data_IF_214365369745
#
_entry.id   IF_214365369745
#
_cell.length_a   1.000
_cell.length_b   1.000
_cell.length_c   1.000
_cell.angle_alpha   90.00
_cell.angle_beta   90.00
_cell.angle_gamma   90.00
#
_symmetry.space_group_name_H-M   'P 1'
#
loop_
_entity.id
_entity.type
_entity.pdbx_description
1 polymer ?
#
# COMPACT_ATOMS: atom_id res chain seq x y z
N UNK A 1 -13.47 -2.94 24.32
CA UNK A 1 -13.15 -1.61 23.63
C UNK A 1 -12.43 -2.24 22.48
N UNK A 2 -12.97 -1.19 21.18
CA UNK A 2 -12.85 -1.92 20.16
C UNK A 2 -11.54 -0.94 19.58
N UNK A 3 -10.31 -1.68 19.66
CA UNK A 3 -8.93 -0.91 19.08
C UNK A 3 -8.83 -0.62 17.73
N UNK A 4 -9.67 1.17 18.02
CA UNK A 4 -9.44 1.32 16.41
C UNK A 4 -8.38 1.64 15.79
N UNK A 5 -7.49 0.66 14.83
CA UNK A 5 -6.50 0.07 14.45
C UNK A 5 -6.15 1.58 13.53
N UNK A 6 -5.27 2.63 13.92
CA UNK A 6 -4.70 3.58 12.98
C UNK A 6 -3.49 3.37 12.08
N UNK A 7 -3.47 3.73 10.85
CA UNK A 7 -2.39 3.46 10.02
C UNK A 7 -1.08 4.02 10.25
N UNK A 8 -1.12 4.59 11.05
CA UNK A 8 0.50 4.74 11.91
C UNK A 8 0.96 4.03 12.83
N UNK A 9 -0.38 3.05 13.59
CA UNK A 9 0.56 1.87 13.74
C UNK A 9 1.05 0.93 13.12
N UNK A 10 0.65 0.51 12.00
CA UNK A 10 0.74 -0.51 10.80
C UNK A 10 2.20 0.05 10.29
N UNK A 11 2.35 0.89 10.02
CA UNK A 11 3.81 1.97 9.45
C UNK A 11 4.59 1.77 10.55
N UNK A 12 4.46 2.04 11.91
CA UNK A 12 5.60 1.65 12.75
C UNK A 12 5.61 -0.15 13.00
N UNK A 13 4.85 -1.00 13.19
CA UNK A 13 5.34 -2.28 13.26
C UNK A 13 5.67 -3.21 12.44
N UNK A 14 5.28 -2.60 11.15
CA UNK A 14 6.24 -2.62 9.53
C UNK A 14 7.68 -2.61 9.17
N UNK A 15 7.92 -1.36 9.89
CA UNK A 15 9.34 -0.18 9.83
C UNK A 15 10.00 -1.58 11.16
N UNK A 16 9.58 -2.02 12.27
CA UNK A 16 9.92 -2.44 13.39
C UNK A 16 10.59 -3.99 12.80
N UNK A 17 9.70 -4.54 11.91
CA UNK A 17 10.15 -6.20 11.26
C UNK A 17 11.07 -5.99 10.12
N UNK A 18 11.16 -4.56 9.05
CA UNK A 18 12.20 -4.28 8.09
C UNK A 18 13.59 -4.59 9.02
N UNK A 19 13.41 -3.86 9.89
CA UNK A 19 15.39 -3.61 10.67
C UNK A 19 15.74 -5.08 11.32
N UNK A 20 15.28 -5.73 11.47
CA UNK A 20 15.48 -7.46 11.72
C UNK A 20 16.00 -8.13 10.54
N UNK A 21 15.57 -7.98 9.66
CA UNK A 21 16.21 -8.81 8.11
C UNK A 21 16.85 -8.17 7.05
N UNK A 22 17.33 -6.93 7.22
CA UNK A 22 17.89 -6.23 6.42
C UNK A 22 19.80 -6.59 6.22
N UNK A 23 20.46 -7.37 6.02
CA UNK A 23 21.81 -7.43 6.05
C UNK A 23 21.79 -8.30 4.53
N UNK A 24 21.36 -9.16 3.96
CA UNK A 24 21.88 -10.11 2.53
C UNK A 24 20.89 -9.53 1.32
N UNK A 25 20.00 -8.17 1.40
CA UNK A 25 19.15 -7.99 -0.21
C UNK A 25 20.13 -7.42 -1.20
N UNK A 26 21.01 -8.18 -1.71
CA UNK A 26 21.79 -7.35 -2.65
C UNK A 26 20.38 -6.94 -3.79
N UNK A 27 20.88 -5.92 -4.15
CA UNK A 27 19.60 -5.16 -5.59
C UNK A 27 18.33 -5.49 -5.68
N UNK A 28 17.37 -6.05 -4.43
CA UNK A 28 16.16 -6.28 -5.15
C UNK A 28 15.47 -4.84 -5.91
N UNK A 29 15.09 -4.36 -6.91
CA UNK A 29 14.27 -3.45 -7.52
C UNK A 29 12.82 -3.53 -6.66
N UNK A 30 12.92 -2.77 -5.62
CA UNK A 30 11.35 -2.32 -5.45
C UNK A 30 10.37 -1.94 -6.16
N UNK A 31 9.28 -1.80 -6.05
CA UNK A 31 8.49 -0.95 -7.20
C UNK A 31 7.13 -0.83 -6.29
N UNK A 32 6.46 0.27 -6.45
CA UNK A 32 5.06 1.15 -5.94
C UNK A 32 4.04 1.07 -6.34
N UNK A 33 3.20 0.24 -5.77
CA UNK A 33 1.80 0.18 -6.23
C UNK A 33 1.21 1.79 -5.65
N UNK A 34 0.33 2.45 -6.51
CA UNK A 34 -0.56 3.55 -6.15
C UNK A 34 -1.81 3.43 -5.30
N UNK A 35 -2.03 3.58 -4.18
CA UNK A 35 -3.33 3.40 -3.90
C UNK A 35 -4.17 5.03 -4.35
N UNK A 36 -4.96 4.70 -4.76
CA UNK A 36 -6.06 5.24 -5.55
C UNK A 36 -6.86 6.40 -4.92
N UNK A 37 -7.17 7.17 -4.71
CA UNK A 37 -7.77 8.08 -3.70
C UNK A 37 -9.46 7.49 -3.61
N UNK A 38 -9.79 6.64 -2.87
CA UNK A 38 -10.87 6.49 -2.64
C UNK A 38 -11.08 4.72 -2.32
N UNK A 39 -9.83 4.48 -2.27
CA UNK A 39 -9.41 3.09 -2.32
C UNK A 39 -10.44 2.56 -0.47
N UNK A 40 -11.27 1.42 -0.01
CA UNK A 40 -11.89 1.32 0.78
C UNK A 40 -10.49 0.69 1.81
N UNK A 41 -10.56 1.12 3.31
CA UNK A 41 -9.33 0.50 3.55
C UNK A 41 -9.43 -0.37 4.70
N UNK A 42 -10.49 -1.46 4.33
CA UNK A 42 -10.11 -2.93 4.78
C UNK A 42 -9.60 -3.58 3.14
N UNK A 43 -9.66 -3.06 2.17
CA UNK A 43 -9.17 -3.60 1.33
C UNK A 43 -7.25 -3.61 1.19
N UNK A 44 -6.92 -2.52 1.94
CA UNK A 44 -5.72 -1.96 1.89
C UNK A 44 -4.62 -2.67 2.67
N UNK A 45 -5.30 -2.97 3.98
CA UNK A 45 -5.17 -3.94 5.14
C UNK A 45 -4.92 -5.06 4.61
N UNK A 46 -6.14 -5.52 3.63
CA UNK A 46 -5.97 -7.04 3.02
C UNK A 46 -4.47 -7.38 1.75
N UNK A 47 -4.06 -5.99 1.40
CA UNK A 47 -3.32 -6.03 0.09
C UNK A 47 -1.75 -6.55 1.19
N UNK A 48 -1.63 -5.12 2.28
CA UNK A 48 -0.18 -5.26 3.20
C UNK A 48 -0.02 -7.14 4.21
N UNK A 49 -1.01 -7.21 4.04
CA UNK A 49 -1.23 -8.87 4.91
C UNK A 49 -1.06 -9.65 3.97
N UNK A 50 -1.51 -10.07 3.04
CA UNK A 50 -1.40 -11.17 1.93
C UNK A 50 -0.11 -10.88 1.39
N UNK A 51 0.05 -9.72 0.45
CA UNK A 51 1.53 -9.81 -0.24
C UNK A 51 2.63 -9.13 0.17
N UNK A 52 2.56 -8.95 2.03
CA UNK A 52 3.37 -8.19 2.57
C UNK A 52 4.40 -7.19 2.31
N UNK A 53 3.85 -6.28 1.10
CA UNK A 53 3.70 -4.64 1.00
C UNK A 53 4.35 -3.86 1.94
N UNK A 54 5.33 -2.91 1.40
CA UNK A 54 5.03 -2.44 2.88
C UNK A 54 4.49 -0.41 2.56
N UNK A 55 3.43 -0.09 3.63
CA UNK A 55 2.85 1.13 3.49
C UNK A 55 3.99 2.26 3.38
N UNK A 56 4.03 3.25 2.24
CA UNK A 56 5.01 4.49 2.26
C UNK A 56 3.71 5.65 1.75
N UNK A 57 4.25 6.60 2.22
CA UNK A 57 3.96 8.21 1.72
C UNK A 57 5.11 8.56 0.44
N UNK A 58 4.58 9.18 -0.34
CA UNK A 58 5.35 9.36 -1.71
C UNK A 58 4.25 10.82 -2.19
N UNK A 59 5.48 11.89 -1.82
CA UNK A 59 5.02 13.06 -2.32
C UNK A 59 5.33 13.33 -4.33
N UNK A 60 3.85 13.48 -4.86
CA UNK A 60 4.12 13.39 -6.20
C UNK A 60 3.25 14.26 -6.80
N UNK A 61 2.97 14.73 -8.14
CA UNK A 61 1.57 15.55 -8.90
C UNK A 61 0.55 14.99 -9.04
N UNK A 62 -0.30 15.38 -8.81
CA UNK A 62 -1.49 14.19 -9.33
C UNK A 62 -2.07 14.98 -10.20
N UNK A 63 -2.61 14.91 -11.39
CA UNK A 63 -3.28 15.71 -12.30
C UNK A 63 -5.06 15.63 -11.89
N UNK A 64 -5.46 15.17 -10.98
CA UNK A 64 -6.81 15.23 -10.54
C UNK A 64 -7.40 16.69 -10.29
N UNK A 65 -6.47 17.92 -9.80
CA UNK A 65 -7.29 18.89 -9.25
C UNK A 65 -6.17 19.80 -8.60
N UNK A 66 -5.95 20.90 -10.21
CA UNK A 66 -4.93 22.33 -9.59
C UNK A 66 -3.82 21.61 -9.35
N UNK A 67 -2.96 21.42 -10.05
CA UNK A 67 -0.88 20.93 -9.81
C UNK A 67 -0.37 21.28 -8.83
N UNK A 68 -0.85 21.06 -7.47
CA UNK A 68 -0.32 20.68 -6.14
C UNK A 68 0.41 19.33 -5.74
N UNK A 69 1.46 19.64 -5.38
CA UNK A 69 2.29 17.94 -5.20
C UNK A 69 1.62 17.58 -3.81
N UNK A 70 0.99 16.27 -4.04
CA UNK A 70 0.59 15.79 -2.45
C UNK A 70 0.82 14.28 -2.24
N UNK A 71 0.75 14.48 -0.78
CA UNK A 71 1.09 12.82 -0.20
C UNK A 71 0.66 11.83 -0.83
N UNK A 72 0.53 11.02 -0.81
CA UNK A 72 0.35 9.68 -1.55
C UNK A 72 0.93 8.32 -1.23
N UNK A 73 -0.32 7.93 -0.74
CA UNK A 73 -0.18 6.38 -0.08
C UNK A 73 0.40 5.14 -1.29
N UNK A 74 1.49 4.42 -1.42
CA UNK A 74 2.11 3.66 -2.16
C UNK A 74 2.58 2.43 -1.73
N UNK A 75 2.20 1.35 -2.00
CA UNK A 75 2.40 -0.12 -1.14
C UNK A 75 3.70 -0.56 -1.99
N UNK A 76 4.93 -0.92 -1.22
CA UNK A 76 6.29 -1.39 -1.93
C UNK A 76 6.28 -2.43 -1.72
N UNK A 77 7.30 -2.87 -2.44
CA UNK A 77 7.91 -4.67 -2.59
C UNK A 77 8.10 -5.14 -3.91
N UNK A 78 8.63 -6.39 -3.77
CA UNK A 78 8.95 -6.94 -5.10
C UNK A 78 7.51 -6.74 -6.13
N UNK A 79 8.52 -6.31 -7.45
CA UNK A 79 7.78 -6.75 -8.86
C UNK A 79 6.75 -7.36 -8.25
N UNK A 80 6.70 -9.18 -8.45
CA UNK A 80 5.75 -9.83 -8.65
C UNK A 80 4.30 -9.54 -7.72
N UNK A 81 4.94 -9.42 -6.33
CA UNK A 81 3.93 -9.14 -5.36
C UNK A 81 2.95 -8.19 -5.76
N UNK A 82 3.87 -6.54 -6.33
CA UNK A 82 3.42 -5.44 -6.77
C UNK A 82 2.31 -5.91 -7.57
N UNK A 83 2.77 -6.56 -8.54
CA UNK A 83 1.51 -7.18 -9.51
C UNK A 83 0.60 -7.85 -8.97
N UNK A 84 0.57 -8.77 -8.40
CA UNK A 84 -0.26 -9.84 -7.67
C UNK A 84 -1.65 -8.89 -6.91
N UNK A 85 -0.69 -7.69 -5.96
CA UNK A 85 -1.75 -6.91 -5.24
C UNK A 85 -2.36 -5.94 -6.28
N UNK A 86 -1.92 -5.55 -7.49
CA UNK A 86 -2.56 -4.59 -7.94
C UNK A 86 -3.76 -5.45 -8.79
N UNK A 87 -3.46 -6.62 -9.15
CA UNK A 87 -4.74 -7.71 -9.85
C UNK A 87 -5.69 -7.72 -8.99
N UNK A 88 -5.38 -7.81 -7.56
CA UNK A 88 -5.94 -7.99 -6.16
C UNK A 88 -7.12 -6.92 -5.62
N UNK A 89 -6.34 -5.80 -5.95
CA UNK A 89 -6.78 -4.52 -5.80
C UNK A 89 -7.95 -3.79 -6.89
N UNK A 90 -8.13 -4.41 -8.20
CA UNK A 90 -8.98 -3.72 -9.21
C UNK A 90 -9.95 -4.52 -8.52
N UNK A 91 -9.81 -6.00 -8.33
CA UNK A 91 -11.12 -6.77 -8.42
C UNK A 91 -11.81 -6.56 -7.41
N UNK A 92 -10.90 -6.79 -6.01
CA UNK A 92 -12.20 -6.31 -4.86
C UNK A 92 -12.92 -4.58 -4.86
N UNK A 93 -12.07 -3.62 -5.38
CA UNK A 93 -12.48 -2.65 -5.81
C UNK A 93 -13.74 -2.75 -6.67
N UNK A 94 -13.64 -3.75 -7.54
CA UNK A 94 -14.80 -3.73 -8.23
C UNK A 94 -15.89 -4.82 -8.12
N UNK A 95 -15.57 -5.56 -7.22
CA UNK A 95 -16.28 -6.37 -5.99
C UNK A 95 -17.69 -5.23 -5.35
N UNK A 96 -16.75 -4.37 -4.42
CA UNK A 96 -17.29 -3.53 -4.15
C UNK A 96 -18.06 -1.97 -4.42
N UNK A 97 -17.91 -1.60 -5.95
CA UNK A 97 -18.68 -0.75 -6.63
C UNK A 97 -19.53 -1.71 -7.07
N UNK A 98 -19.93 -3.31 -7.37
CA UNK A 98 -20.93 -3.78 -8.26
C UNK A 98 -21.70 -4.50 -6.97
N UNK A 99 -21.15 -4.75 -5.76
CA UNK A 99 -22.32 -4.71 -4.42
C UNK A 99 -23.28 -3.99 -3.93
N UNK A 100 -23.05 -2.92 -4.58
CA UNK A 100 -23.89 -1.57 -4.10
C UNK A 100 -25.23 -1.38 -5.13
#
# INVERSE_FOLDING_TARGET
MHKTLNLEDLIAKKNKENVEKDADLEYEELYDLIIPPGTVVSIIYDIVEEFGLEPVTRKMPIGIVNSEEREILVLRGPLEKVQAAEEFLYNEMKAWVEDK
#
